data_IF_317149590686
#
_entry.id   IF_317149590686
#
_cell.length_a   1.000
_cell.length_b   1.000
_cell.length_c   1.000
_cell.angle_alpha   90.00
_cell.angle_beta   90.00
_cell.angle_gamma   90.00
#
_symmetry.space_group_name_H-M   'P 1'
#
loop_
_entity.id
_entity.type
_entity.pdbx_description
1 polymer ?
#
# COMPACT_ATOMS: atom_id res chain seq x y z
N UNK A 1 18.87 -5.64 14.94
CA UNK A 1 18.77 -6.35 13.30
C UNK A 1 17.18 -5.93 13.49
N UNK A 2 16.80 -5.22 12.41
CA UNK A 2 15.69 -5.67 11.83
C UNK A 2 14.85 -6.60 11.74
N UNK A 3 13.68 -6.72 12.34
CA UNK A 3 12.80 -8.26 12.03
C UNK A 3 12.06 -8.41 11.45
N UNK A 4 12.70 -9.21 10.31
CA UNK A 4 11.53 -9.21 9.17
C UNK A 4 9.90 -10.08 9.54
N UNK A 5 9.43 -9.29 8.56
CA UNK A 5 8.15 -9.93 8.73
C UNK A 5 7.10 -10.00 7.51
N UNK A 6 6.41 -10.65 7.07
CA UNK A 6 5.32 -10.80 6.36
C UNK A 6 4.74 -9.67 6.07
N UNK A 7 3.95 -9.45 4.93
CA UNK A 7 2.96 -8.35 4.72
C UNK A 7 2.04 -8.13 4.07
N UNK A 8 1.34 -8.39 3.86
CA UNK A 8 -0.06 -8.36 2.90
C UNK A 8 -0.37 -6.74 2.52
N UNK A 9 -0.53 -7.14 1.17
CA UNK A 9 -0.70 -5.70 0.22
C UNK A 9 -2.07 -5.55 -0.99
N UNK A 10 -2.51 -5.33 -0.80
CA UNK A 10 -3.45 -4.48 -1.36
C UNK A 10 -3.70 -3.83 -2.64
N UNK A 11 -3.40 -4.18 -3.84
CA UNK A 11 -2.60 -3.44 -5.07
C UNK A 11 -3.94 -3.26 -5.62
N UNK A 12 -3.58 -2.84 -7.00
CA UNK A 12 -4.20 -2.20 -8.07
C UNK A 12 -4.30 -2.42 -9.68
N UNK A 13 -4.91 -2.12 -10.21
CA UNK A 13 -5.54 -2.85 -11.68
C UNK A 13 -4.43 -2.07 -12.27
N UNK A 14 -3.88 -2.04 -13.36
CA UNK A 14 -3.04 -1.50 -14.21
C UNK A 14 -3.00 0.23 -14.64
N UNK A 15 -4.10 0.51 -14.40
CA UNK A 15 -4.72 1.87 -14.82
C UNK A 15 -3.99 2.40 -13.99
N UNK A 16 -4.88 1.98 -12.66
CA UNK A 16 -4.66 3.01 -11.20
C UNK A 16 -3.18 2.63 -10.61
N UNK A 17 -2.52 1.55 -10.95
CA UNK A 17 -1.01 1.62 -10.78
C UNK A 17 -0.38 2.32 -11.36
N UNK A 18 -0.70 2.29 -12.57
CA UNK A 18 0.13 3.44 -13.81
C UNK A 18 0.06 5.22 -13.69
N UNK A 19 -1.33 5.42 -12.58
CA UNK A 19 -1.44 6.73 -12.27
C UNK A 19 -0.63 7.19 -11.08
N UNK A 20 -0.74 6.09 -9.87
CA UNK A 20 -0.49 5.93 -8.47
C UNK A 20 1.21 6.10 -9.06
N UNK A 21 1.65 5.17 -9.74
CA UNK A 21 3.22 5.31 -9.84
C UNK A 21 3.80 6.43 -10.57
N UNK A 22 3.06 6.52 -11.31
CA UNK A 22 3.61 8.26 -12.14
C UNK A 22 3.82 9.13 -11.37
N UNK A 23 2.78 9.71 -10.23
CA UNK A 23 3.11 10.50 -9.67
C UNK A 23 4.28 9.98 -8.61
N UNK A 24 4.75 8.85 -8.23
CA UNK A 24 5.99 8.34 -6.95
C UNK A 24 6.68 8.70 -8.23
N UNK A 25 6.76 8.54 -9.26
CA UNK A 25 8.09 8.54 -9.81
C UNK A 25 8.65 9.90 -10.28
N UNK A 26 7.33 10.62 -10.62
CA UNK A 26 7.63 12.21 -10.33
C UNK A 26 8.41 12.80 -9.09
N UNK A 27 7.90 12.45 -8.11
CA UNK A 27 9.17 12.76 -7.13
C UNK A 27 10.79 12.38 -7.09
N UNK A 28 10.82 10.85 -7.86
CA UNK A 28 12.10 10.63 -8.11
C UNK A 28 12.82 11.13 -9.06
N UNK A 29 12.22 11.40 -9.91
CA UNK A 29 12.93 12.76 -11.05
C UNK A 29 12.70 14.14 -10.43
N UNK A 30 12.58 14.52 -9.28
CA UNK A 30 12.49 15.85 -9.00
C UNK A 30 13.71 15.85 -7.88
N UNK A 31 14.21 14.71 -7.86
CA UNK A 31 15.28 14.30 -6.37
C UNK A 31 14.79 13.92 -5.31
N UNK A 32 13.92 13.44 -5.35
CA UNK A 32 13.35 12.97 -3.93
C UNK A 32 13.20 11.37 -3.68
N UNK A 33 14.56 11.03 -2.75
CA UNK A 33 15.07 9.82 -2.86
C UNK A 33 13.92 8.62 -2.25
N UNK A 34 13.24 9.39 -1.21
CA UNK A 34 12.37 8.46 -0.24
C UNK A 34 13.50 7.29 0.69
N UNK A 35 12.79 6.81 1.49
CA UNK A 35 13.25 5.47 2.22
C UNK A 35 12.03 4.28 1.61
N UNK A 36 12.44 2.86 2.06
CA UNK A 36 11.67 2.15 1.59
C UNK A 36 10.72 2.02 0.66
N UNK A 37 10.24 2.73 -0.16
CA UNK A 37 9.71 3.09 -1.20
C UNK A 37 9.67 2.49 -2.52
N UNK A 38 10.78 2.10 -3.10
CA UNK A 38 11.52 1.67 -4.72
C UNK A 38 11.29 0.50 -4.54
N UNK A 39 10.96 -0.14 -5.58
CA UNK A 39 10.37 -1.86 -6.21
C UNK A 39 9.84 -2.30 -6.01
N UNK A 40 8.28 -1.63 -5.17
CA UNK A 40 7.45 -2.57 -4.65
C UNK A 40 5.81 -1.84 -5.58
N UNK A 41 5.00 -2.53 -5.92
CA UNK A 41 3.93 -1.78 -6.36
C UNK A 41 3.22 -1.08 -5.85
N UNK A 42 2.21 -0.16 -5.93
CA UNK A 42 1.86 0.93 -5.26
C UNK A 42 0.55 -0.22 -4.69
N UNK A 43 0.17 0.07 -3.12
CA UNK A 43 -0.62 -0.83 -2.44
C UNK A 43 -1.07 0.44 -0.98
N UNK A 44 -2.14 -0.16 -0.74
CA UNK A 44 -2.22 -0.19 0.93
C UNK A 44 -2.15 -1.56 1.72
N UNK A 45 -1.63 -1.45 2.49
CA UNK A 45 -1.11 -2.73 3.42
C UNK A 45 -2.46 -3.23 4.39
N UNK A 46 -2.85 -4.28 4.29
CA UNK A 46 -3.48 -5.27 5.34
C UNK A 46 -3.22 -5.65 6.45
N UNK A 47 -2.17 -6.01 6.87
CA UNK A 47 -1.57 -6.52 7.89
C UNK A 47 -0.14 -6.98 7.77
N UNK A 48 0.33 -7.27 8.60
CA UNK A 48 1.64 -8.07 9.07
C UNK A 48 1.79 -9.30 9.85
N UNK A 49 2.22 -9.99 9.50
CA UNK A 49 2.75 -11.85 9.98
C UNK A 49 3.96 -11.99 10.40
N UNK A 50 4.46 -13.00 11.01
CA UNK A 50 5.40 -13.91 11.33
C UNK A 50 5.82 -14.31 10.20
N UNK A 51 7.19 -14.40 10.02
CA UNK A 51 7.90 -15.01 8.83
C UNK A 51 7.21 -16.69 8.39
N UNK A 52 7.42 -17.31 9.90
CA UNK A 52 6.64 -18.65 10.04
C UNK A 52 5.40 -19.53 9.20
N UNK A 53 4.85 -17.83 9.47
CA UNK A 53 3.14 -18.01 8.52
C UNK A 53 3.06 -18.12 7.00
N UNK A 54 4.29 -18.15 6.39
CA UNK A 54 4.13 -18.14 5.13
C UNK A 54 3.53 -18.91 4.23
N UNK A 55 3.64 -19.91 4.05
CA UNK A 55 2.81 -21.20 3.77
C UNK A 55 1.03 -21.58 4.16
N UNK A 56 0.67 -20.64 5.03
CA UNK A 56 -0.87 -20.65 6.03
C UNK A 56 -0.89 -19.23 5.12
N UNK A 57 -0.15 -17.80 4.65
CA UNK A 57 -0.89 -16.86 4.34
C UNK A 57 -0.90 -16.86 2.70
N UNK A 58 -0.67 -17.97 2.03
CA UNK A 58 -0.12 -18.23 0.60
C UNK A 58 -1.72 -19.15 0.43
N UNK A 59 -1.69 -20.16 1.08
CA UNK A 59 -3.13 -20.82 1.07
C UNK A 59 -4.29 -19.22 1.18
N UNK A 60 -4.34 -19.10 2.08
CA UNK A 60 -5.16 -17.47 3.03
C UNK A 60 -5.80 -16.76 1.53
N UNK A 61 -4.21 -16.38 1.03
CA UNK A 61 -4.75 -15.32 -0.37
C UNK A 61 -5.20 -16.30 -1.25
N UNK A 62 -4.94 -17.41 -1.96
CA UNK A 62 -5.47 -18.28 -2.63
C UNK A 62 -7.05 -18.40 -2.68
N UNK A 63 -7.24 -18.74 -1.45
CA UNK A 63 -8.79 -18.58 -1.45
C UNK A 63 -9.23 -17.26 -1.40
N UNK A 64 -9.08 -16.05 -0.77
CA UNK A 64 -9.64 -15.18 -0.72
C UNK A 64 -9.75 -14.31 -1.82
N UNK A 65 -9.08 -14.53 -2.97
CA UNK A 65 -9.14 -14.77 -4.73
C UNK A 65 -10.28 -14.87 -5.11
N UNK A 66 -10.96 -16.09 -4.89
CA UNK A 66 -11.71 -16.92 -5.33
C UNK A 66 -12.86 -16.27 -4.59
N UNK A 67 -13.34 -15.78 -3.50
CA UNK A 67 -14.69 -15.46 -3.03
C UNK A 67 -14.88 -14.10 -3.17
N UNK A 68 -13.63 -13.15 -3.38
CA UNK A 68 -13.48 -11.35 -3.10
C UNK A 68 -13.22 -10.82 -4.63
N UNK A 69 -13.87 -10.05 -4.88
CA UNK A 69 -13.83 -9.56 -5.84
C UNK A 69 -13.37 -8.15 -6.12
N UNK A 70 -12.58 -7.83 -7.16
CA UNK A 70 -11.68 -6.48 -7.43
C UNK A 70 -12.72 -5.57 -7.18
N UNK A 71 -12.73 -4.15 -6.59
CA UNK A 71 -13.54 -3.43 -6.39
C UNK A 71 -12.85 -1.81 -6.84
N UNK A 72 -13.80 -1.07 -6.87
CA UNK A 72 -13.71 0.43 -6.95
C UNK A 72 -13.08 1.14 -5.95
N UNK A 73 -12.80 2.11 -5.91
CA UNK A 73 -12.23 3.07 -5.01
C UNK A 73 -11.87 4.47 -5.57
N UNK A 74 -12.07 5.22 -4.58
CA UNK A 74 -12.16 7.03 -5.01
C UNK A 74 -10.75 7.62 -4.45
N UNK A 75 -9.95 7.98 -5.04
CA UNK A 75 -8.65 8.58 -4.52
C UNK A 75 -8.76 10.35 -4.93
N UNK A 76 -9.14 10.92 -3.50
CA UNK A 76 -9.45 12.36 -3.42
C UNK A 76 -8.86 12.88 -2.60
N UNK A 77 -7.90 12.29 -1.43
CA UNK A 77 -7.18 13.12 -0.30
C UNK A 77 -5.86 12.55 -0.19
N UNK A 78 -5.28 13.88 -0.10
CA UNK A 78 -3.59 13.35 0.71
C UNK A 78 -3.71 13.48 1.99
N UNK A 79 -2.51 12.66 2.21
CA UNK A 79 -2.46 12.61 4.13
C UNK A 79 -0.80 12.32 4.40
N UNK A 80 -0.77 12.99 5.43
CA UNK A 80 0.51 12.62 6.31
C UNK A 80 0.68 11.84 7.58
N UNK A 81 1.17 11.09 7.78
CA UNK A 81 1.79 10.15 8.88
C UNK A 81 2.92 10.93 9.82
N UNK A 82 2.97 11.52 10.65
CA UNK A 82 4.18 11.83 11.65
C UNK A 82 4.61 11.10 12.64
N UNK A 83 5.99 9.98 12.10
CA UNK A 83 6.20 9.80 13.10
C UNK A 83 7.57 9.57 13.98
N UNK A 84 8.02 9.33 14.62
CA UNK A 84 9.48 9.52 15.28
C UNK A 84 10.15 10.10 14.63
N UNK A 85 10.80 9.69 14.15
CA UNK A 85 11.74 10.16 12.84
C UNK A 85 11.66 10.90 11.75
N UNK A 86 10.29 10.28 10.93
CA UNK A 86 9.93 10.27 9.53
C UNK A 86 8.15 10.70 9.60
N UNK A 87 8.40 11.64 8.12
CA UNK A 87 6.93 11.52 7.81
C UNK A 87 6.90 10.59 6.46
N UNK A 88 5.53 9.98 6.40
CA UNK A 88 4.97 9.50 5.65
C UNK A 88 3.89 9.76 4.60
N UNK A 89 3.73 10.72 3.82
CA UNK A 89 3.26 11.08 2.91
C UNK A 89 2.78 10.05 1.45
N UNK A 90 1.37 10.30 1.51
CA UNK A 90 0.11 9.43 1.04
C UNK A 90 -0.70 9.90 0.08
N UNK A 91 -1.03 8.97 -1.14
CA UNK A 91 -2.79 9.04 -1.34
C UNK A 91 -3.32 7.97 -0.89
N UNK A 92 -4.61 8.42 -0.09
CA UNK A 92 -5.68 7.26 0.44
C UNK A 92 -6.89 6.93 -0.51
N UNK A 93 -6.95 5.68 -0.83
CA UNK A 93 -8.26 5.21 -0.94
C UNK A 93 -9.07 5.17 -0.26
N UNK A 94 -10.30 5.79 -0.84
CA UNK A 94 -11.83 6.13 0.50
C UNK A 94 -12.06 4.26 0.68
N UNK A 95 -12.42 4.55 2.20
CA UNK A 95 -12.90 3.13 2.73
C UNK A 95 -14.22 2.58 1.93
N UNK A 96 -14.34 1.55 2.02
CA UNK A 96 -15.35 1.21 0.98
C UNK A 96 -15.76 -0.26 1.92
N UNK A 97 -17.28 -0.57 1.92
CA UNK A 97 -17.54 -2.31 2.24
C UNK A 97 -16.94 -2.85 1.89
N UNK A 98 -16.42 -3.14 0.59
CA UNK A 98 -15.84 -4.09 0.03
C UNK A 98 -14.30 -4.08 0.30
N UNK A 99 -13.91 -2.77 0.51
CA UNK A 99 -12.25 -2.36 1.40
C UNK A 99 -12.23 -3.31 2.81
N UNK A 100 -13.45 -3.00 3.47
CA UNK A 100 -13.74 -3.78 4.92
C UNK A 100 -14.04 -4.90 5.04
N UNK A 101 -14.62 -5.70 4.16
CA UNK A 101 -14.98 -7.06 3.91
C UNK A 101 -13.08 -7.66 3.86
N UNK A 102 -12.93 -7.62 2.80
CA UNK A 102 -11.34 -7.73 2.67
C UNK A 102 -10.37 -7.89 3.59
N UNK A 103 -10.35 -6.42 4.77
CA UNK A 103 -9.76 -6.08 5.42
C UNK A 103 -9.88 -7.19 6.90
N UNK A 104 -11.19 -7.59 6.63
CA UNK A 104 -11.53 -8.11 7.75
C UNK A 104 -11.01 -9.52 7.55
N UNK A 105 -10.58 -10.68 6.82
CA UNK A 105 -9.83 -11.40 6.30
C UNK A 105 -8.53 -11.66 7.24
N UNK A 106 -7.94 -10.55 7.35
CA UNK A 106 -6.76 -10.09 8.04
C UNK A 106 -6.69 -10.03 9.81
N UNK A 107 -8.13 -10.23 10.32
CA UNK A 107 -8.04 -9.00 11.48
C UNK A 107 -7.45 -9.64 12.60
N UNK A 108 -6.39 -11.10 12.49
CA UNK A 108 -5.57 -11.99 13.25
C UNK A 108 -4.12 -11.12 13.28
N UNK A 109 -4.20 -10.53 12.05
CA UNK A 109 -2.48 -9.33 12.27
C UNK A 109 -2.26 -9.08 13.26
N UNK A 110 -0.69 -8.74 13.68
CA UNK A 110 -0.33 -8.23 14.25
C UNK A 110 -0.28 -6.95 14.67
N UNK A 111 -0.76 -6.13 14.02
CA UNK A 111 -0.99 -4.92 14.35
C UNK A 111 -1.69 -4.16 14.81
N UNK A 112 -1.56 -3.48 15.92
CA UNK A 112 -2.15 -2.84 17.53
C UNK A 112 -2.78 -1.67 17.44
N UNK A 113 -2.89 -1.10 15.81
CA UNK A 113 -4.12 0.23 16.25
C UNK A 113 -4.75 0.62 15.56
N UNK A 114 -5.87 1.28 15.24
CA UNK A 114 -6.67 1.74 14.16
C UNK A 114 -5.88 1.50 12.69
N UNK A 115 -6.78 1.25 11.89
CA UNK A 115 -6.19 0.92 10.57
C UNK A 115 -6.64 1.82 9.70
N UNK A 116 -5.93 2.71 8.87
CA UNK A 116 -6.06 3.69 8.15
C UNK A 116 -4.94 3.38 6.80
N UNK A 117 -6.01 3.09 5.99
CA UNK A 117 -5.70 2.85 4.32
C UNK A 117 -4.85 3.49 3.72
N UNK A 118 -3.35 3.58 3.06
CA UNK A 118 -2.85 4.53 2.43
C UNK A 118 -2.27 4.07 1.44
N UNK A 119 -1.82 4.90 0.51
CA UNK A 119 -0.91 4.59 -0.31
C UNK A 119 0.53 5.57 -0.46
N UNK A 120 1.55 4.60 0.13
CA UNK A 120 2.56 5.76 0.10
C UNK A 120 3.38 6.20 -0.92
N UNK A 121 3.41 7.81 -0.95
CA UNK A 121 4.27 8.11 -2.11
C UNK A 121 5.89 8.14 -1.94
N UNK A 122 5.98 8.48 -0.87
CA UNK A 122 7.30 9.62 0.27
C UNK A 122 7.51 8.57 1.61
N UNK A 123 8.31 8.61 1.84
CA UNK A 123 8.94 8.44 3.47
C UNK A 123 10.57 9.32 3.60
N UNK A 124 10.39 9.90 4.19
CA UNK A 124 11.55 10.77 4.86
C UNK A 124 11.56 11.96 5.61
N UNK A 125 12.45 12.79 6.15
CA UNK A 125 12.59 13.61 7.10
C UNK A 125 11.69 14.58 7.20
N UNK A 126 10.64 15.46 8.22
CA UNK A 126 9.85 16.49 7.64
C UNK A 126 9.93 17.36 7.00
N UNK A 127 10.99 17.93 6.79
CA UNK A 127 11.33 19.39 5.94
C UNK A 127 11.22 18.27 4.60
N UNK A 128 11.33 17.61 3.77
CA UNK A 128 11.71 16.77 3.08
C UNK A 128 10.37 16.48 2.16
N UNK A 129 9.71 15.69 3.25
CA UNK A 129 8.20 15.88 3.35
C UNK A 129 7.27 17.13 2.55
N UNK A 130 7.53 18.25 3.54
CA UNK A 130 7.05 19.19 3.47
C UNK A 130 7.14 20.02 1.91
N UNK A 131 8.22 19.81 1.01
CA UNK A 131 8.52 20.13 0.11
C UNK A 131 7.93 18.92 -1.08
N UNK A 132 8.01 17.34 -1.12
CA UNK A 132 7.28 16.62 -1.77
C UNK A 132 5.80 17.06 -1.74
N UNK A 133 5.09 17.34 -0.74
CA UNK A 133 3.77 17.45 -0.73
C UNK A 133 3.39 18.51 -1.63
N UNK A 134 4.42 19.42 -1.65
CA UNK A 134 3.21 20.70 -2.97
C UNK A 134 3.76 20.03 -4.47
N UNK A 135 5.18 19.10 -4.84
CA UNK A 135 5.00 18.36 -5.66
C UNK A 135 3.83 17.41 -5.99
N UNK A 136 3.29 16.96 -4.90
CA UNK A 136 2.55 15.43 -5.20
C UNK A 136 1.05 16.61 -5.48
N UNK A 137 0.21 17.41 -4.41
CA UNK A 137 -0.90 18.08 -4.98
C UNK A 137 -1.04 18.96 -6.08
N UNK A 138 0.48 19.43 -7.04
CA UNK A 138 0.29 20.05 -8.28
C UNK A 138 0.13 19.28 -9.33
N UNK A 139 0.40 17.62 -9.55
CA UNK A 139 0.29 16.53 -10.00
C UNK A 139 -1.11 15.59 -10.12
N UNK A 140 -1.47 15.94 -8.58
CA UNK A 140 -2.93 14.99 -7.98
C UNK A 140 -3.74 15.55 -8.73
N UNK A 141 -4.86 14.85 -8.86
CA UNK A 141 -6.20 14.90 -9.05
C UNK A 141 -7.26 13.93 -8.68
N UNK A 142 -8.24 14.04 -8.06
CA UNK A 142 -9.09 12.97 -8.25
C UNK A 142 -9.40 12.36 -9.03
N UNK A 143 -9.40 11.02 -8.71
CA UNK A 143 -9.79 10.07 -9.81
C UNK A 143 -10.43 8.85 -9.26
N UNK A 144 -11.23 7.65 -10.06
CA UNK A 144 -11.48 6.64 -9.82
C UNK A 144 -10.68 5.27 -9.99
N UNK A 145 -10.46 4.29 -9.02
CA UNK A 145 -8.95 3.62 -9.69
C UNK A 145 -10.08 1.99 -9.07
N UNK A 146 -9.01 1.47 -9.01
CA UNK A 146 -9.53 -0.40 -8.63
C UNK A 146 -8.78 -1.05 -7.89
N UNK A 147 -8.97 -2.01 -6.52
CA UNK A 147 -8.27 -2.19 -6.11
C UNK A 147 -8.58 -3.87 -6.47
N UNK A 148 -7.64 -4.85 -7.08
CA UNK A 148 -7.68 -5.42 -8.22
C UNK A 148 -6.42 -7.01 -7.84
N UNK A 149 -5.52 -6.60 -6.71
CA UNK A 149 -4.87 -7.57 -6.58
C UNK A 149 -4.49 -7.93 -4.46
N UNK A 150 -3.73 -8.97 -4.27
CA UNK A 150 -3.20 -9.57 -3.04
C UNK A 150 -1.54 -9.50 -3.52
N UNK A 151 -0.93 -8.88 -2.70
CA UNK A 151 0.60 -9.40 -2.73
C UNK A 151 1.08 -10.07 -0.97
N UNK A 152 1.72 -11.36 -1.15
CA UNK A 152 2.61 -11.38 0.21
C UNK A 152 4.01 -10.70 -0.28
N UNK A 153 4.36 -10.37 0.48
CA UNK A 153 5.45 -9.21 0.90
C UNK A 153 6.56 -10.13 1.95
N UNK A 154 7.40 -10.35 1.93
CA UNK A 154 8.85 -10.06 3.03
C UNK A 154 9.90 -8.57 3.08
N UNK A 155 9.29 -7.78 4.25
CA UNK A 155 10.47 -6.67 4.39
C UNK A 155 11.35 -6.75 5.47
N UNK A 156 12.74 -6.28 5.93
CA UNK A 156 13.65 -6.18 4.84
C UNK A 156 14.98 -6.91 4.89
N UNK A 157 15.39 -7.70 3.95
CA UNK A 157 15.27 -6.92 2.34
C UNK A 157 14.25 -7.52 1.99
N UNK A 158 13.49 -6.36 0.84
CA UNK A 158 12.38 -7.16 -0.46
C UNK A 158 12.09 -8.22 -0.85
N UNK A 159 11.36 -9.26 -0.52
CA UNK A 159 11.12 -10.44 -1.32
C UNK A 159 9.85 -10.42 -1.56
N UNK A 160 9.36 -10.57 -2.81
CA UNK A 160 8.01 -11.07 -3.33
C UNK A 160 8.00 -12.57 -3.08
N UNK A 161 6.68 -12.55 -2.46
CA UNK A 161 6.08 -14.40 -2.38
C UNK A 161 5.17 -14.91 -3.12
N UNK A 162 4.21 -14.01 -3.80
CA UNK A 162 2.77 -14.39 -4.35
C UNK A 162 2.00 -13.17 -4.43
N UNK A 163 1.78 -13.41 -5.66
CA UNK A 163 0.34 -12.18 -5.91
C UNK A 163 -1.05 -13.11 -6.29
N UNK A 164 -2.07 -12.51 -6.23
CA UNK A 164 -3.18 -13.67 -6.27
C UNK A 164 -4.12 -11.81 -7.17
N UNK A 165 -4.55 -12.36 -8.05
CA UNK A 165 -5.81 -11.54 -8.69
C UNK A 165 -6.96 -11.83 -8.25
N UNK A 166 -7.77 -10.63 -7.59
CA UNK A 166 -9.21 -10.83 -7.27
C UNK A 166 -9.60 -11.15 -8.73
N UNK A 167 -11.40 -11.73 -7.91
CA UNK A 167 -12.16 -12.09 -9.36
C UNK A 167 -13.00 -11.23 -9.69
N UNK A 168 -13.14 -10.58 -11.50
CA UNK A 168 -13.70 -9.77 -12.04
C UNK A 168 -14.67 -9.29 -11.52
#
# INVERSE_FOLDING_TARGET
MANKALYILAGYDDRTEEILSGIQNKLYDEGFSGLQTRNIPMHFTMGSYAVEQEEELKNRLEKIAETHRAFDTEFNHVGLFRLPENDVLFIAPEVSREMLALKDEFSDNRDQFNWSPHTTMLIDKPAVIQEATQSVLKKFTSFSGKVAVLHLYEFWPTRHILSVQLAD
#
